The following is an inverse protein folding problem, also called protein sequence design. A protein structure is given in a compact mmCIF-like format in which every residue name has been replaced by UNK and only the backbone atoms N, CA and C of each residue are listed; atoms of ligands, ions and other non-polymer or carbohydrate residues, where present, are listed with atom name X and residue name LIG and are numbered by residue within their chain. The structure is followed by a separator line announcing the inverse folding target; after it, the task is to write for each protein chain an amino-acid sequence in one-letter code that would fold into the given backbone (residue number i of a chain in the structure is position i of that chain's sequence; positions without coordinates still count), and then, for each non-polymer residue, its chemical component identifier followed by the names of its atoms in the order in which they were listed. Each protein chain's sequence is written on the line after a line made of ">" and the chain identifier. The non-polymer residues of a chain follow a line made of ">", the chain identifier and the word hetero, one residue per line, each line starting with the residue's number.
data_IF_819314669055
#
_entry.id   IF_819314669055
#
_cell.length_a   1.000
_cell.length_b   1.000
_cell.length_c   1.000
_cell.angle_alpha   90.00
_cell.angle_beta   90.00
_cell.angle_gamma   90.00
#
_symmetry.space_group_name_H-M   'P 1'
#
loop_
_entity.id
_entity.type
_entity.pdbx_description
1 polymer ?
#
# COMPACT_ATOMS: atom_id res chain seq x y z
N UNK A 1 -12.50 -2.95 -17.67
CA UNK A 1 -11.86 -2.38 -16.42
C UNK A 1 -12.43 -4.09 -15.66
N UNK A 2 -11.75 -4.47 -14.82
CA UNK A 2 -12.14 -5.61 -13.99
C UNK A 2 -13.46 -5.35 -12.76
N UNK A 3 -14.59 -6.23 -13.12
CA UNK A 3 -15.78 -6.01 -12.15
C UNK A 3 -14.93 -5.95 -10.72
N UNK A 4 -13.73 -6.71 -10.26
CA UNK A 4 -12.84 -6.65 -9.17
C UNK A 4 -12.34 -5.00 -8.84
N UNK A 5 -11.89 -4.52 -9.46
CA UNK A 5 -10.69 -3.48 -9.42
C UNK A 5 -12.22 -2.46 -9.00
N UNK A 6 -13.58 -2.39 -9.69
CA UNK A 6 -15.07 -1.90 -9.79
C UNK A 6 -15.13 -1.72 -8.26
N UNK A 7 -15.85 -2.66 -7.98
CA UNK A 7 -16.46 -3.03 -6.45
C UNK A 7 -15.18 -2.81 -5.36
N UNK A 8 -14.25 -2.93 -5.67
CA UNK A 8 -13.20 -2.85 -4.25
C UNK A 8 -12.86 -1.16 -4.52
N UNK A 9 -12.70 -0.42 -5.71
CA UNK A 9 -12.52 0.65 -5.64
C UNK A 9 -13.83 1.85 -5.35
N UNK A 10 -14.85 0.56 -5.05
CA UNK A 10 -16.01 2.17 -4.55
C UNK A 10 -16.32 2.12 -2.89
N UNK A 11 -14.97 1.14 -2.80
CA UNK A 11 -14.92 1.78 -0.79
C UNK A 11 -13.63 2.35 -0.77
N UNK A 12 -13.26 2.94 -1.77
CA UNK A 12 -12.36 4.03 -1.27
C UNK A 12 -12.87 5.43 -1.18
N UNK A 13 -11.73 6.23 -0.49
CA UNK A 13 -12.00 7.93 -0.20
C UNK A 13 -12.84 8.12 -1.24
N UNK A 14 -13.81 9.00 -0.57
CA UNK A 14 -14.74 9.68 -1.64
C UNK A 14 -14.16 10.54 -1.94
N UNK A 15 -14.57 11.29 -3.69
CA UNK A 15 -14.17 12.49 -4.03
C UNK A 15 -12.47 12.57 -4.09
N UNK A 16 -12.11 11.59 -3.82
CA UNK A 16 -10.40 11.62 -4.22
C UNK A 16 -9.95 11.77 -5.61
N UNK A 17 -10.72 11.44 -6.27
CA UNK A 17 -10.67 11.87 -7.84
C UNK A 17 -11.26 12.77 -8.22
N UNK A 18 -11.61 13.57 -7.44
CA UNK A 18 -11.84 15.49 -8.22
C UNK A 18 -10.80 16.22 -7.56
N UNK A 19 -9.94 15.49 -6.74
CA UNK A 19 -8.53 16.04 -7.02
C UNK A 19 -7.56 16.52 -7.83
N UNK A 20 -7.45 17.75 -8.52
CA UNK A 20 -6.92 17.87 -9.64
C UNK A 20 -5.14 18.73 -9.29
N UNK A 21 -4.95 18.99 -8.57
CA UNK A 21 -3.73 19.98 -7.78
C UNK A 21 -3.34 18.94 -6.52
N UNK A 22 -1.98 18.23 -6.74
CA UNK A 22 -1.42 17.30 -5.85
C UNK A 22 0.01 17.70 -5.52
N UNK A 23 0.42 18.72 -6.43
CA UNK A 23 1.73 18.30 -6.88
C UNK A 23 3.36 18.72 -5.45
N UNK A 24 2.41 19.56 -4.47
CA UNK A 24 3.36 20.33 -3.41
C UNK A 24 3.40 19.48 -2.14
N UNK A 25 2.01 19.13 -1.63
CA UNK A 25 1.85 18.64 -0.12
C UNK A 25 2.01 17.38 -0.11
N UNK A 26 3.34 16.69 0.59
CA UNK A 26 2.79 15.24 1.11
C UNK A 26 1.66 15.35 2.47
N UNK A 27 1.41 14.41 3.58
CA UNK A 27 0.79 14.24 4.57
C UNK A 27 1.57 14.98 6.04
N UNK A 28 2.95 14.49 5.35
CA UNK A 28 4.13 15.54 6.72
C UNK A 28 4.36 16.74 6.21
N UNK A 29 4.09 17.19 5.29
CA UNK A 29 3.63 18.47 4.99
C UNK A 29 2.43 19.17 5.31
N UNK A 30 1.17 18.67 5.16
CA UNK A 30 0.04 18.75 6.22
C UNK A 30 0.24 19.32 7.35
N UNK A 31 0.70 18.44 8.09
CA UNK A 31 0.87 18.41 9.69
C UNK A 31 1.67 19.42 9.75
N UNK A 32 2.55 19.82 8.96
CA UNK A 32 3.30 21.17 8.91
C UNK A 32 2.82 22.61 9.01
N UNK A 33 1.35 22.32 8.25
CA UNK A 33 1.01 23.64 7.88
C UNK A 33 0.10 23.73 8.56
N UNK A 34 -0.04 22.84 9.95
CA UNK A 34 -0.99 22.79 11.25
C UNK A 34 -1.92 23.38 11.00
N UNK A 35 -2.94 22.40 10.00
CA UNK A 35 -4.37 22.49 9.61
C UNK A 35 -5.21 21.78 9.99
N UNK A 36 -5.38 21.58 11.20
CA UNK A 36 -5.89 20.62 11.73
C UNK A 36 -6.14 21.22 13.52
N UNK A 37 -6.93 20.85 14.00
CA UNK A 37 -7.22 20.76 15.57
C UNK A 37 -6.77 19.70 16.61
N UNK A 38 -6.97 19.70 17.76
CA UNK A 38 -7.26 18.07 18.93
C UNK A 38 -8.32 18.59 19.96
N UNK A 39 -9.38 17.86 19.85
CA UNK A 39 -10.40 18.11 20.68
C UNK A 39 -10.67 17.01 21.33
N UNK A 40 -9.52 16.28 21.60
CA UNK A 40 -9.16 15.63 22.98
C UNK A 40 -7.20 15.37 23.67
N UNK A 41 -7.58 15.20 25.13
CA UNK A 41 -6.08 15.10 25.59
C UNK A 41 -5.23 14.23 24.71
N UNK A 42 -4.46 14.55 24.28
CA UNK A 42 -3.46 13.70 23.72
C UNK A 42 -2.56 12.54 24.20
N UNK A 43 -2.45 10.90 24.32
CA UNK A 43 -1.60 10.22 24.42
C UNK A 43 -0.18 10.16 23.75
N UNK A 44 0.94 9.64 24.26
CA UNK A 44 2.05 9.58 23.50
C UNK A 44 2.40 8.44 22.17
N UNK A 45 1.54 7.54 22.40
CA UNK A 45 1.00 6.65 21.20
C UNK A 45 -0.32 6.92 20.58
N UNK A 46 -1.34 8.12 20.91
CA UNK A 46 -2.72 7.49 20.16
C UNK A 46 -2.69 8.98 20.25
N UNK A 47 -4.02 9.67 19.65
CA UNK A 47 -4.37 11.08 19.00
C UNK A 47 -5.36 10.66 18.28
N UNK A 48 -5.93 11.90 18.29
CA UNK A 48 -7.25 12.09 17.40
C UNK A 48 -6.72 13.48 16.81
N UNK A 49 -6.61 13.72 15.87
CA UNK A 49 -6.44 15.49 14.56
C UNK A 49 -8.05 15.24 13.90
N UNK A 50 -8.63 17.02 14.60
CA UNK A 50 -9.79 16.75 13.93
C UNK A 50 -9.25 18.00 12.58
N UNK A 51 -9.91 17.54 11.07
CA UNK A 51 -9.80 18.16 10.29
C UNK A 51 -10.47 19.35 9.97
N UNK A 52 -10.14 20.31 9.54
CA UNK A 52 -10.81 21.60 9.33
C UNK A 52 -11.89 21.53 8.10
N UNK A 53 -11.15 21.05 6.95
CA UNK A 53 -11.65 20.72 5.74
C UNK A 53 -11.31 19.10 5.30
N UNK A 54 -12.34 18.70 4.55
CA UNK A 54 -11.83 17.18 3.98
C UNK A 54 -11.14 17.70 2.73
N UNK A 55 -10.69 18.17 1.81
CA UNK A 55 -10.39 18.86 1.16
C UNK A 55 -8.94 18.88 1.12
N UNK A 56 -8.58 19.75 2.03
CA UNK A 56 -7.15 19.67 2.65
C UNK A 56 -6.14 18.53 2.59
N UNK A 57 -7.05 17.52 3.39
CA UNK A 57 -6.63 16.37 3.43
C UNK A 57 -6.49 15.52 1.95
N UNK A 58 -7.23 15.65 1.33
CA UNK A 58 -7.03 14.92 0.18
C UNK A 58 -5.95 14.85 -1.10
N UNK A 59 -5.51 16.61 -0.97
CA UNK A 59 -4.67 16.93 -1.52
C UNK A 59 -3.14 15.96 -1.25
N UNK A 60 -2.58 15.98 -0.01
CA UNK A 60 -1.52 15.48 0.40
C UNK A 60 -2.01 13.65 0.12
N UNK A 61 -3.27 12.98 0.30
CA UNK A 61 -3.24 11.67 0.15
C UNK A 61 -3.02 11.37 -1.07
N UNK A 62 -3.65 12.09 -2.34
CA UNK A 62 -3.29 12.29 -3.68
C UNK A 62 -1.62 12.57 -4.58
N UNK A 63 -0.72 13.45 -3.27
CA UNK A 63 0.62 13.94 -3.40
C UNK A 63 1.19 11.84 -3.10
N UNK A 64 0.80 11.96 -1.85
CA UNK A 64 1.54 10.68 -1.11
C UNK A 64 1.22 9.31 -2.51
N UNK A 65 -0.27 9.03 -2.66
CA UNK A 65 -0.44 8.00 -3.41
C UNK A 65 0.32 7.98 -4.75
N UNK A 66 0.29 9.25 -5.79
CA UNK A 66 0.85 9.54 -6.91
C UNK A 66 2.86 9.01 -6.81
N UNK A 67 3.61 9.85 -5.87
CA UNK A 67 4.81 8.98 -5.43
C UNK A 67 4.69 7.79 -4.93
N UNK A 68 4.34 7.05 -4.33
CA UNK A 68 4.35 5.88 -4.30
C UNK A 68 3.62 4.90 -5.44
N UNK A 69 2.79 5.24 -5.59
CA UNK A 69 2.25 4.24 -7.19
C UNK A 69 3.38 3.87 -7.80
N UNK A 70 3.67 5.51 -8.43
CA UNK A 70 5.14 6.06 -9.72
C UNK A 70 6.06 4.91 -9.07
N UNK A 71 6.95 5.31 -7.60
CA UNK A 71 8.02 4.53 -7.28
C UNK A 71 7.71 2.57 -7.24
N UNK A 72 6.86 2.25 -6.67
CA UNK A 72 6.00 0.57 -6.70
C UNK A 72 6.34 0.60 -8.69
N UNK A 73 5.86 1.52 -9.77
CA UNK A 73 5.76 1.38 -11.39
C UNK A 73 7.31 1.03 -11.74
N UNK A 74 7.74 2.37 -11.47
CA UNK A 74 9.60 2.33 -11.58
C UNK A 74 9.51 1.53 -11.34
N UNK A 75 9.68 0.86 -9.98
CA UNK A 75 10.56 -0.27 -9.07
C UNK A 75 10.47 -1.39 -9.92
N UNK A 76 9.19 -2.24 -10.26
CA UNK A 76 9.18 -3.74 -10.85
C UNK A 76 9.13 -3.02 -12.50
N UNK A 77 8.95 -2.22 -13.43
CA UNK A 77 9.10 -2.06 -14.64
C UNK A 77 10.88 -2.24 -14.93
N UNK A 78 11.79 -1.77 -14.36
CA UNK A 78 13.19 -1.71 -14.01
C UNK A 78 13.90 -2.91 -13.59
N UNK A 79 13.13 -3.97 -13.62
CA UNK A 79 13.50 -5.58 -13.12
C UNK A 79 13.32 -6.00 -14.49
N UNK A 80 15.02 -6.85 -14.51
CA UNK A 80 15.35 -7.63 -15.92
C UNK A 80 16.51 -8.61 -16.14
N UNK A 81 16.19 -9.37 -15.84
CA UNK A 81 17.17 -10.65 -16.14
C UNK A 81 18.94 -10.04 -16.78
N UNK A 82 19.55 -10.62 -15.14
CA UNK A 82 20.99 -10.49 -15.65
C UNK A 82 21.14 -11.54 -17.12
N UNK A 83 22.04 -11.28 -17.90
CA UNK A 83 22.57 -12.10 -18.84
C UNK A 83 23.76 -13.13 -19.00
N UNK A 84 24.57 -12.30 -17.92
CA UNK A 84 25.91 -13.05 -17.75
C UNK A 84 25.51 -14.19 -16.75
N UNK A 85 24.48 -13.24 -15.11
CA UNK A 85 24.32 -14.06 -14.00
C UNK A 85 22.60 -14.24 -14.31
N UNK A 86 22.19 -15.24 -14.97
CA UNK A 86 20.38 -15.43 -14.87
C UNK A 86 20.15 -16.05 -13.97
N UNK A 87 20.68 -16.93 -12.90
CA UNK A 87 20.20 -17.36 -11.46
C UNK A 87 20.35 -16.00 -10.56
N UNK A 88 20.66 -15.07 -10.77
CA UNK A 88 21.58 -13.88 -9.71
C UNK A 88 19.94 -13.09 -9.54
N UNK A 89 18.81 -13.47 -9.13
CA UNK A 89 17.78 -13.21 -8.66
C UNK A 89 17.44 -12.46 -7.35
N UNK A 90 18.74 -12.44 -6.42
CA UNK A 90 18.54 -11.84 -5.31
C UNK A 90 18.08 -10.37 -5.53
N UNK A 91 18.19 -9.43 -6.40
CA UNK A 91 18.11 -8.56 -6.33
C UNK A 91 16.64 -7.87 -7.20
N UNK A 92 16.14 -9.39 -8.11
CA UNK A 92 15.14 -9.48 -8.53
C UNK A 92 13.89 -9.15 -6.89
N UNK A 93 14.41 -10.05 -5.78
CA UNK A 93 13.32 -10.33 -4.67
C UNK A 93 13.29 -8.95 -4.37
N UNK A 94 14.51 -8.44 -3.81
CA UNK A 94 14.68 -7.22 -3.39
C UNK A 94 13.63 -5.83 -3.90
N UNK A 95 13.85 -5.36 -5.41
CA UNK A 95 13.15 -4.50 -5.95
C UNK A 95 11.84 -4.69 -5.89
N UNK A 96 11.48 -6.49 -6.29
CA UNK A 96 9.90 -6.57 -6.29
C UNK A 96 9.38 -6.33 -4.90
N UNK A 97 9.49 -6.72 -3.80
CA UNK A 97 9.55 -6.49 -2.36
C UNK A 97 9.32 -5.13 -2.58
N UNK A 98 9.98 -4.14 -2.84
CA UNK A 98 9.88 -2.57 -2.48
C UNK A 98 8.84 -2.27 -3.36
N UNK A 99 8.77 -2.66 -4.17
CA UNK A 99 7.73 -2.30 -5.43
C UNK A 99 6.30 -2.44 -4.70
N UNK A 100 6.02 -3.94 -4.18
CA UNK A 100 5.29 -4.03 -3.47
C UNK A 100 4.35 -3.67 -2.24
N UNK A 101 5.85 -3.11 -1.24
CA UNK A 101 5.67 -2.47 -0.30
C UNK A 101 4.50 -0.89 -0.54
N UNK A 102 5.82 -0.07 -1.91
CA UNK A 102 5.01 1.20 -2.30
C UNK A 102 3.82 0.60 -2.07
N UNK A 103 3.32 -0.23 -3.74
CA UNK A 103 1.80 -0.62 -3.98
C UNK A 103 0.84 -0.46 -2.91
N UNK A 104 1.11 -1.35 -1.66
CA UNK A 104 0.69 -1.85 -0.05
C UNK A 104 0.20 -0.01 0.43
N UNK A 105 1.30 0.93 0.02
CA UNK A 105 1.44 2.20 1.04
C UNK A 105 0.27 3.00 0.12
N UNK A 106 0.70 2.82 -1.60
CA UNK A 106 -0.47 3.77 -1.90
C UNK A 106 -1.86 3.32 -1.85
N UNK A 107 -2.43 2.16 -2.30
CA UNK A 107 -3.47 1.20 -1.76
C UNK A 107 -3.76 1.48 -0.49
N UNK A 108 -3.15 1.66 0.72
CA UNK A 108 -3.78 1.78 1.94
C UNK A 108 -4.38 3.41 1.87
N UNK A 109 -3.76 3.96 1.65
CA UNK A 109 -4.25 5.67 1.05
C UNK A 109 -5.30 6.27 0.42
N UNK A 110 -5.33 5.29 -0.93
CA UNK A 110 -6.66 5.15 -1.84
C UNK A 110 -7.78 4.98 -0.61
N UNK A 111 -7.84 4.12 0.51
CA UNK A 111 -8.48 3.72 1.05
C UNK A 111 -8.52 4.60 2.66
N UNK A 112 -7.71 5.68 2.68
CA UNK A 112 -7.84 6.82 3.56
C UNK A 112 -6.57 5.91 4.78
N UNK A 113 -5.85 5.30 5.01
CA UNK A 113 -4.95 4.95 5.36
C UNK A 113 -3.80 5.10 5.71
N UNK A 114 -3.26 5.88 6.22
CA UNK A 114 -1.39 5.77 6.33
C UNK A 114 -1.14 5.52 7.51
N UNK A 115 -0.16 5.39 6.61
CA UNK A 115 1.16 4.23 7.84
C UNK A 115 2.45 5.51 7.27
N UNK A 116 3.17 6.42 8.39
CA UNK A 116 3.46 7.53 8.48
C UNK A 116 4.52 6.83 9.37
N UNK A 117 5.84 7.61 9.12
CA UNK A 117 7.14 7.35 10.31
C UNK A 117 6.97 9.08 10.82
N UNK A 118 6.88 9.71 12.11
CA UNK A 118 6.34 10.72 12.84
C UNK A 118 8.43 10.54 13.40
N UNK A 119 8.62 11.77 13.00
CA UNK A 119 9.95 12.13 14.14
C UNK A 119 9.84 13.62 14.88
N UNK A 120 10.47 14.09 15.34
CA UNK A 120 10.65 15.56 16.61
C UNK A 120 10.03 15.91 15.52
N UNK A 121 10.19 16.48 14.53
CA UNK A 121 9.31 17.92 13.93
C UNK A 121 7.64 17.28 14.33
N UNK A 122 7.80 16.38 13.53
CA UNK A 122 6.16 16.12 13.37
C UNK A 122 5.58 15.53 14.66
N UNK A 123 6.10 14.93 15.65
CA UNK A 123 5.65 15.14 17.01
C UNK A 123 5.32 16.38 17.47
N UNK A 124 6.60 17.48 17.64
CA UNK A 124 6.61 18.25 18.52
C UNK A 124 5.50 18.95 17.79
N UNK A 125 5.39 19.25 16.57
CA UNK A 125 3.97 19.78 15.93
C UNK A 125 2.27 19.29 16.48
N UNK A 126 2.19 17.90 16.52
CA UNK A 126 0.85 17.65 17.25
C UNK A 126 1.24 18.16 18.53
N UNK A 127 2.20 17.92 19.60
CA UNK A 127 1.98 18.49 20.75
C UNK A 127 2.01 20.23 20.53
N UNK A 128 2.56 20.90 19.95
CA UNK A 128 2.28 22.16 20.48
C UNK A 128 0.95 22.45 19.88
N UNK A 129 0.18 21.75 18.63
CA UNK A 129 -1.11 21.86 18.52
C UNK A 129 -1.67 21.95 19.63
N UNK A 130 -1.91 20.77 20.38
CA UNK A 130 -2.55 20.39 21.48
C UNK A 130 -2.09 20.94 22.64
N UNK A 131 -0.81 21.81 23.02
CA UNK A 131 -1.29 22.91 24.03
C UNK A 131 -1.71 23.93 24.08
N UNK A 132 -1.67 24.29 22.41
CA UNK A 132 -2.89 25.67 22.00
C UNK A 132 -4.22 25.67 22.22
N UNK A 133 -4.96 24.39 21.93
CA UNK A 133 -6.16 24.04 22.18
C UNK A 133 -6.03 23.62 23.72
N UNK A 134 -5.39 23.09 24.70
CA UNK A 134 -5.50 22.82 25.85
C UNK A 134 -5.68 21.24 26.63
N UNK A 135 -4.97 20.29 25.52
CA UNK A 135 -5.33 19.26 25.15
C UNK A 135 -4.05 18.41 25.12
N UNK A 136 -3.01 19.02 26.39
CA UNK A 136 -1.82 17.96 26.42
C UNK A 136 -1.44 18.25 28.01
N UNK A 137 -2.30 17.54 28.79
CA UNK A 137 -2.29 17.75 30.21
C UNK A 137 -0.95 16.48 30.85
N UNK A 138 -0.26 17.53 31.89
CA UNK A 138 0.88 16.79 32.37
C UNK A 138 1.63 16.76 31.40
N UNK A 139 1.85 18.08 30.43
CA UNK A 139 3.25 18.29 29.40
C UNK A 139 3.36 16.88 28.81
N UNK A 140 2.05 15.86 28.42
CA UNK A 140 1.83 15.36 27.53
C UNK A 140 2.41 15.44 26.13
N UNK A 141 2.71 14.95 25.24
CA UNK A 141 3.32 14.90 24.59
C UNK A 141 3.40 13.83 23.34
N UNK A 142 2.97 13.82 22.27
CA UNK A 142 3.16 13.08 21.10
C UNK A 142 4.14 12.43 20.78
N UNK A 143 4.80 10.71 20.80
CA UNK A 143 6.05 10.37 20.70
C UNK A 143 6.63 10.46 19.01
N UNK A 144 7.64 10.20 19.27
CA UNK A 144 8.10 9.94 17.53
C UNK A 144 8.07 8.08 17.47
N UNK A 145 8.43 7.70 16.02
CA UNK A 145 8.06 6.39 15.65
C UNK A 145 6.96 6.60 14.57
N UNK A 146 6.60 5.43 13.95
CA UNK A 146 5.92 4.97 13.07
C UNK A 146 4.54 5.12 13.24
N UNK A 147 3.49 5.40 12.74
CA UNK A 147 2.20 5.49 13.44
C UNK A 147 1.31 4.98 12.16
N UNK A 148 0.26 4.78 12.22
CA UNK A 148 -0.84 4.23 11.70
C UNK A 148 -2.42 5.34 11.49
N UNK A 149 -2.27 6.16 11.04
CA UNK A 149 -3.21 7.00 10.76
C UNK A 149 -4.75 6.62 9.93
N UNK A 150 -5.85 7.09 10.69
CA UNK A 150 -7.07 6.79 9.74
C UNK A 150 -8.28 7.30 9.67
N UNK A 151 -8.53 8.00 8.48
CA UNK A 151 -9.29 8.93 8.06
C UNK A 151 -10.19 8.76 8.36
N UNK A 152 -11.65 9.34 9.00
CA UNK A 152 -13.06 8.52 9.96
C UNK A 152 -13.80 9.33 9.04
N UNK A 153 -14.68 9.02 7.74
CA UNK A 153 -15.55 9.21 7.06
C UNK A 153 -16.75 9.97 7.63
N UNK A 154 -16.55 9.91 8.85
CA UNK A 154 -17.91 10.25 9.50
C UNK A 154 -18.05 11.54 10.57
N UNK A 155 -16.89 11.75 11.06
CA UNK A 155 -16.48 12.80 11.66
C UNK A 155 -15.51 13.68 11.50
N UNK A 156 -15.21 13.76 10.32
CA UNK A 156 -13.43 15.08 10.12
C UNK A 156 -12.29 14.43 10.42
N UNK A 157 -12.10 13.33 11.25
CA UNK A 157 -11.14 13.23 12.29
C UNK A 157 -10.18 12.42 11.61
N UNK A 158 -9.13 12.63 12.20
CA UNK A 158 -7.79 11.60 11.95
C UNK A 158 -7.18 10.84 13.44
N UNK A 159 -7.69 9.93 13.63
CA UNK A 159 -7.28 8.56 14.55
C UNK A 159 -5.70 8.31 13.98
N UNK A 160 -4.73 8.93 14.59
CA UNK A 160 -3.56 8.27 14.77
C UNK A 160 -3.13 7.26 16.02
N UNK A 161 -2.50 6.15 15.72
CA UNK A 161 -2.01 4.73 16.70
C UNK A 161 -0.72 4.20 16.70
N UNK A 162 0.02 4.43 17.30
CA UNK A 162 1.84 4.17 17.28
C UNK A 162 1.95 2.59 16.86
N UNK A 163 2.53 2.48 15.98
CA UNK A 163 2.89 1.03 15.50
C UNK A 163 4.77 0.79 16.42
N UNK A 164 4.77 -1.01 16.29
CA UNK A 164 5.99 -1.14 16.89
C UNK A 164 6.73 -1.59 15.85
N UNK A 165 6.96 -2.15 14.72
CA UNK A 165 8.06 -2.29 13.70
C UNK A 165 7.11 -1.69 12.39
N UNK A 166 8.11 -0.54 12.14
CA UNK A 166 7.79 -0.21 10.52
C UNK A 166 7.04 -0.89 9.76
N UNK A 167 8.00 -1.64 8.75
CA UNK A 167 7.68 -3.16 8.11
C UNK A 167 6.54 -4.15 7.98
N UNK A 168 6.63 -4.75 9.21
CA UNK A 168 5.88 -5.54 9.38
C UNK A 168 4.45 -5.61 9.89
N UNK A 169 4.17 -3.82 10.64
CA UNK A 169 3.00 -3.87 10.62
C UNK A 169 2.31 -2.72 9.83
N UNK A 170 2.52 -2.56 8.86
CA UNK A 170 2.32 -2.06 7.60
C UNK A 170 2.16 -3.20 6.56
N UNK A 171 2.48 -4.14 6.37
CA UNK A 171 1.90 -5.42 6.44
C UNK A 171 0.63 -6.19 6.75
N UNK A 172 0.69 -6.28 8.41
CA UNK A 172 -0.51 -6.12 8.76
C UNK A 172 -1.70 -5.32 9.08
N UNK A 173 -1.31 -3.86 8.55
CA UNK A 173 -2.40 -3.02 8.68
C UNK A 173 -3.11 -3.21 7.05
N UNK A 174 -2.25 -3.60 6.04
CA UNK A 174 -2.79 -4.02 4.71
C UNK A 174 -3.90 -5.14 4.79
N UNK A 175 -3.30 -6.18 5.51
CA UNK A 175 -3.76 -7.49 5.67
C UNK A 175 -4.99 -7.44 6.49
N UNK A 176 -5.25 -6.81 7.44
CA UNK A 176 -6.27 -6.12 7.76
C UNK A 176 -7.24 -5.70 7.38
N UNK A 177 -6.81 -4.74 6.42
CA UNK A 177 -7.90 -3.69 5.84
C UNK A 177 -8.36 -4.52 4.53
N UNK A 178 -7.67 -5.25 4.09
CA UNK A 178 -8.22 -6.51 3.21
C UNK A 178 -9.02 -7.33 3.77
N UNK A 179 -9.45 -7.45 5.16
CA UNK A 179 -10.21 -8.41 5.73
C UNK A 179 -11.53 -7.54 5.97
N UNK A 180 -11.18 -6.39 6.55
CA UNK A 180 -12.26 -5.75 6.36
C UNK A 180 -12.85 -4.87 5.18
N UNK A 181 -12.06 -5.31 3.81
CA UNK A 181 -12.94 -4.63 3.06
C UNK A 181 -13.84 -6.09 2.19
N UNK A 182 -13.42 -6.79 2.68
CA UNK A 182 -14.17 -8.33 2.31
C UNK A 182 -15.94 -8.34 3.06
N UNK A 183 -15.69 -7.83 4.28
CA UNK A 183 -16.69 -7.59 5.15
C UNK A 183 -17.71 -6.31 4.30
N UNK A 184 -17.06 -5.29 4.08
CA UNK A 184 -17.83 -4.28 3.39
C UNK A 184 -18.42 -4.72 2.44
N UNK A 185 -17.42 -5.06 1.27
CA UNK A 185 -17.97 -5.91 0.22
C UNK A 185 -19.18 -6.66 0.04
N UNK A 186 -19.31 -7.62 1.26
CA UNK A 186 -20.00 -8.59 1.25
C UNK A 186 -21.69 -8.29 1.90
N UNK A 187 -21.62 -7.18 2.63
CA UNK A 187 -22.40 -6.11 3.09
C UNK A 187 -23.26 -5.33 2.32
N UNK A 188 -22.39 -4.84 1.53
CA UNK A 188 -22.53 -3.96 -0.12
C UNK A 188 -24.08 -4.58 -1.04
N UNK A 189 -25.44 -3.55 -0.74
CA UNK A 189 -26.35 -4.66 -1.38
C UNK A 189 -26.48 -3.66 -3.16
N UNK A 190 -25.36 -3.10 -3.71
CA UNK A 190 -25.66 -2.07 -4.19
C UNK A 190 -24.90 -3.49 -6.03
N UNK A 191 -24.36 -4.72 -5.76
CA UNK A 191 -23.65 -5.38 -6.28
C UNK A 191 -24.15 -7.03 -6.38
N UNK A 192 -24.10 -7.95 -7.72
CA UNK A 192 -24.37 -9.35 -7.13
C UNK A 192 -23.88 -9.93 -6.71
N UNK A 193 -24.43 -10.55 -6.05
CA UNK A 193 -23.42 -11.48 -5.18
C UNK A 193 -22.99 -12.72 -5.67
N UNK A 194 -22.95 -12.98 -7.25
CA UNK A 194 -21.47 -13.47 -7.82
C UNK A 194 -20.78 -12.54 -7.92
N UNK A 195 -20.35 -11.57 -8.13
CA UNK A 195 -19.74 -10.37 -8.35
C UNK A 195 -19.22 -10.17 -6.70
N UNK A 196 -19.52 -9.99 -5.66
CA UNK A 196 -19.55 -9.96 -4.01
C UNK A 196 -18.43 -10.87 -4.27
N UNK A 197 -18.73 -11.98 -4.53
CA UNK A 197 -18.22 -13.54 -3.93
C UNK A 197 -16.53 -13.46 -4.62
N UNK A 198 -16.60 -13.42 -6.17
CA UNK A 198 -15.32 -13.08 -6.91
C UNK A 198 -14.41 -12.20 -6.15
N UNK A 199 -14.73 -10.97 -5.93
CA UNK A 199 -13.83 -10.05 -5.06
C UNK A 199 -13.74 -10.37 -3.84
N UNK A 200 -14.87 -11.14 -2.80
CA UNK A 200 -13.88 -11.39 -2.06
C UNK A 200 -12.95 -12.85 -1.86
N UNK A 201 -13.15 -13.47 -3.01
CA UNK A 201 -12.04 -14.83 -2.92
C UNK A 201 -10.70 -14.27 -3.88
N UNK A 202 -11.14 -12.71 -4.73
CA UNK A 202 -9.78 -12.17 -4.75
C UNK A 202 -9.15 -11.89 -3.33
N UNK A 203 -9.72 -11.11 -2.65
CA UNK A 203 -9.00 -10.77 -1.31
C UNK A 203 -8.26 -12.11 -0.34
N UNK A 204 -9.14 -12.80 -0.46
CA UNK A 204 -9.22 -13.88 0.02
C UNK A 204 -7.47 -14.43 -0.40
N UNK A 205 -7.76 -15.18 -1.64
CA UNK A 205 -5.84 -15.10 -2.46
C UNK A 205 -4.85 -14.11 -2.05
N UNK A 206 -4.75 -13.09 -1.88
CA UNK A 206 -3.90 -11.78 -1.80
C UNK A 206 -3.76 -11.92 0.21
N UNK A 207 -4.29 -12.42 0.70
CA UNK A 207 -4.34 -12.60 1.97
C UNK A 207 -3.69 -13.86 2.39
N UNK A 208 -3.81 -14.85 1.55
CA UNK A 208 -3.76 -16.19 1.67
C UNK A 208 -1.99 -16.33 1.28
N UNK A 209 -1.36 -15.30 0.16
CA UNK A 209 -0.33 -15.20 -0.32
C UNK A 209 0.81 -14.60 0.84
N UNK A 210 0.17 -13.11 1.32
CA UNK A 210 0.96 -12.47 2.21
C UNK A 210 0.61 -13.33 3.39
N UNK A 211 0.02 -14.31 4.18
CA UNK A 211 0.40 -15.00 4.90
C UNK A 211 1.49 -16.10 4.63
N UNK A 212 1.62 -16.30 3.32
CA UNK A 212 2.31 -17.96 3.26
C UNK A 212 1.86 -19.12 3.53
N UNK A 213 0.29 -18.61 2.67
CA UNK A 213 -0.90 -19.94 3.22
C UNK A 213 -1.22 -20.25 4.60
N UNK A 214 -1.43 -19.22 5.21
CA UNK A 214 -1.86 -19.37 6.49
C UNK A 214 -0.31 -19.26 7.41
N UNK A 215 0.55 -19.76 7.45
CA UNK A 215 1.78 -19.68 8.66
C UNK A 215 2.12 -18.88 8.83
N UNK A 216 2.06 -17.15 7.93
CA UNK A 216 2.05 -16.22 9.14
C UNK A 216 0.69 -15.12 9.40
N UNK A 217 0.53 -15.19 10.55
CA UNK A 217 -0.79 -14.42 10.70
C UNK A 217 -0.91 -12.91 10.64
N UNK A 218 0.47 -12.76 10.89
CA UNK A 218 0.40 -10.91 10.57
C UNK A 218 0.47 -10.28 9.10
N UNK A 219 0.76 -11.13 8.19
CA UNK A 219 0.41 -10.99 6.60
C UNK A 219 1.90 -10.58 6.55
N UNK A 220 2.80 -10.61 6.94
CA UNK A 220 3.92 -9.83 7.25
C UNK A 220 5.34 -10.87 6.44
N UNK A 221 4.83 -11.84 5.58
CA UNK A 221 5.83 -12.70 5.54
C UNK A 221 7.01 -12.36 4.40
N UNK A 222 5.94 -11.38 3.73
CA UNK A 222 6.86 -11.01 2.53
C UNK A 222 8.06 -10.40 2.96
N UNK A 223 8.12 -9.57 3.91
CA UNK A 223 9.49 -8.82 5.03
C UNK A 223 10.47 -9.47 5.20
N UNK A 224 9.56 -11.03 5.60
CA UNK A 224 10.65 -12.36 5.84
C UNK A 224 11.27 -12.42 5.16
N UNK A 225 10.77 -12.50 3.62
CA UNK A 225 11.08 -13.48 2.14
C UNK A 225 12.54 -12.61 1.91
N UNK A 226 12.20 -10.94 2.08
CA UNK A 226 13.07 -9.72 1.63
C UNK A 226 14.43 -9.97 2.50
N UNK A 227 14.33 -10.13 4.04
CA UNK A 227 15.23 -9.77 5.03
C UNK A 227 15.93 -11.17 4.79
N UNK A 228 15.42 -12.32 4.58
CA UNK A 228 16.23 -13.11 4.34
C UNK A 228 17.03 -13.48 3.42
N UNK A 229 16.74 -13.30 2.23
CA UNK A 229 17.15 -13.01 0.64
C UNK A 229 18.53 -12.11 0.76
N UNK A 230 18.15 -10.42 1.66
CA UNK A 230 18.73 -9.43 1.51
C UNK A 230 20.03 -9.50 2.44
N UNK A 231 19.63 -10.28 3.54
CA UNK A 231 20.75 -9.95 4.88
C UNK A 231 21.54 -11.72 5.17
N UNK A 232 20.72 -12.34 5.11
CA UNK A 232 21.25 -14.00 5.17
C UNK A 232 21.32 -14.26 4.08
N UNK A 233 21.44 -13.99 2.53
CA UNK A 233 21.93 -14.52 1.48
C UNK A 233 21.06 -15.90 1.35
N UNK A 234 19.94 -16.04 1.97
CA UNK A 234 19.56 -17.47 1.39
C UNK A 234 18.34 -18.00 0.07
N UNK A 235 17.78 -19.01 0.13
CA UNK A 235 16.66 -19.49 -0.81
C UNK A 235 17.69 -19.36 -2.65
N UNK A 236 19.34 -19.71 -2.43
CA UNK A 236 19.50 -19.91 -3.70
C UNK A 236 19.75 -18.68 -4.58
N UNK A 237 19.26 -17.82 -4.06
CA UNK A 237 19.07 -16.21 -4.70
C UNK A 237 20.41 -15.15 -5.21
N UNK A 238 22.03 -15.89 -4.94
CA UNK A 238 23.27 -15.32 -4.85
C UNK A 238 24.13 -16.42 -5.14
N UNK A 239 25.37 -15.74 -6.12
CA UNK A 239 26.15 -16.20 -6.32
C UNK A 239 27.06 -17.49 -5.06
N UNK A 240 26.92 -18.45 -4.75
CA UNK A 240 27.25 -19.40 -5.77
C UNK A 240 25.80 -20.62 -6.16
N UNK A 241 24.80 -19.91 -5.81
CA UNK A 241 23.18 -20.08 -5.90
C UNK A 241 22.97 -22.04 -5.18
N UNK A 242 23.84 -22.43 -4.29
CA UNK A 242 23.41 -23.21 -3.51
C UNK A 242 22.21 -23.47 -2.83
N UNK A 243 21.42 -24.28 -3.36
CA UNK A 243 20.03 -24.86 -2.76
C UNK A 243 18.96 -24.02 -3.40
N UNK A 244 19.42 -23.72 -5.09
CA UNK A 244 18.54 -22.85 -6.00
C UNK A 244 17.30 -23.30 -5.95
N UNK A 245 15.67 -23.47 -5.81
CA UNK A 245 14.93 -24.53 -5.96
C UNK A 245 13.90 -23.95 -7.31
N UNK A 246 13.84 -22.74 -7.40
CA UNK A 246 13.61 -22.16 -8.46
C UNK A 246 13.71 -21.82 -9.69
N UNK A 247 12.81 -22.58 -10.86
CA UNK A 247 13.40 -21.81 -12.44
C UNK A 247 13.18 -20.36 -12.38
N UNK A 248 14.55 -19.76 -12.52
CA UNK A 248 14.61 -17.96 -12.75
C UNK A 248 13.51 -17.32 -13.96
N UNK A 249 13.67 -18.43 -14.75
CA UNK A 249 12.54 -18.01 -16.21
C UNK A 249 11.00 -18.30 -15.62
N UNK A 250 10.79 -19.22 -14.93
CA UNK A 250 9.24 -18.63 -14.42
C UNK A 250 8.89 -17.57 -13.44
N UNK A 251 9.93 -17.05 -13.05
CA UNK A 251 9.78 -16.47 -12.10
C UNK A 251 9.31 -14.69 -13.10
N UNK A 252 10.47 -14.43 -13.92
CA UNK A 252 10.37 -13.26 -14.73
C UNK A 252 8.95 -13.64 -15.33
N UNK A 253 8.77 -15.06 -15.66
CA UNK A 253 7.30 -15.13 -16.63
C UNK A 253 5.65 -14.50 -15.46
N UNK A 254 6.36 -14.40 -14.18
CA UNK A 254 5.14 -14.14 -13.23
C UNK A 254 5.36 -12.60 -13.24
N UNK A 255 6.40 -11.87 -13.30
CA UNK A 255 6.26 -10.53 -13.46
C UNK A 255 5.96 -10.07 -15.03
N UNK A 256 5.84 -10.65 -16.08
CA UNK A 256 5.40 -10.21 -16.93
C UNK A 256 3.99 -9.39 -17.07
N UNK A 257 3.21 -9.81 -16.37
CA UNK A 257 1.59 -9.59 -15.95
C UNK A 257 0.91 -8.07 -15.23
N UNK A 258 2.39 -7.71 -14.53
CA UNK A 258 2.38 -6.52 -13.46
C UNK A 258 0.94 -5.35 -13.76
N UNK A 259 0.76 -5.06 -15.00
CA UNK A 259 0.22 -3.94 -15.10
C UNK A 259 -1.32 -5.03 -16.00
N UNK A 260 -1.42 -5.69 -15.55
CA UNK A 260 -3.11 -6.80 -16.01
C UNK A 260 -4.08 -6.41 -15.31
N UNK A 261 -4.94 -6.21 -15.84
CA UNK A 261 -6.49 -6.24 -14.70
C UNK A 261 -6.45 -7.54 -13.69
N UNK A 262 -7.22 -6.94 -12.83
CA UNK A 262 -7.31 -7.86 -11.50
C UNK A 262 -7.98 -8.63 -11.60
N UNK A 263 -7.71 -10.08 -12.04
CA UNK A 263 -8.52 -11.31 -12.11
C UNK A 263 -7.91 -12.59 -11.16
N UNK A 264 -9.24 -13.33 -11.14
CA UNK A 264 -8.58 -14.20 -9.68
C UNK A 264 -8.05 -15.70 -10.55
N UNK A 265 -7.92 -15.87 -11.70
CA UNK A 265 -7.07 -17.00 -12.43
C UNK A 265 -5.68 -16.57 -12.05
N UNK A 266 -5.45 -15.39 -12.01
CA UNK A 266 -3.74 -14.66 -12.08
C UNK A 266 -3.29 -15.35 -10.24
N UNK A 267 -4.21 -15.56 -9.13
CA UNK A 267 -3.88 -15.31 -7.95
C UNK A 267 -4.06 -17.32 -7.75
N UNK A 268 -3.26 -17.99 -8.58
CA UNK A 268 -3.34 -19.32 -8.05
C UNK A 268 -2.20 -20.01 -7.46
N UNK A 269 -2.04 -19.29 -5.86
CA UNK A 269 -1.18 -19.28 -5.17
C UNK A 269 -1.16 -21.02 -4.21
N UNK A 270 -2.29 -21.28 -4.21
CA UNK A 270 -2.44 -22.83 -3.67
C UNK A 270 -2.05 -23.73 -4.32
N UNK A 271 -1.59 -23.56 -5.56
CA UNK A 271 -0.79 -24.71 -6.39
C UNK A 271 0.53 -24.17 -6.49
N UNK A 272 1.46 -23.34 -5.91
CA UNK A 272 2.19 -22.53 -5.57
C UNK A 272 3.60 -23.65 -4.85
N UNK A 273 4.29 -24.52 -5.05
CA UNK A 273 4.63 -25.51 -4.29
C UNK A 273 5.84 -24.52 -3.48
N UNK A 274 5.90 -23.83 -4.27
CA UNK A 274 7.85 -22.52 -3.83
C UNK A 274 7.54 -21.40 -3.19
N UNK A 275 7.92 -21.81 -2.37
CA UNK A 275 8.02 -20.02 -1.95
C UNK A 275 8.46 -18.68 -2.08
N UNK A 276 9.56 -18.88 -3.05
CA UNK A 276 9.74 -17.80 -3.61
C UNK A 276 8.97 -17.55 -4.55
N UNK A 277 8.52 -18.93 -5.57
CA UNK A 277 7.39 -17.99 -6.86
C UNK A 277 6.23 -17.58 -6.12
N UNK A 278 5.73 -18.34 -4.64
CA UNK A 278 4.57 -17.61 -4.18
C UNK A 278 5.32 -16.66 -3.75
N UNK A 279 5.81 -15.68 -3.02
CA UNK A 279 6.63 -14.85 -2.76
C UNK A 279 6.56 -13.63 -4.56
N UNK A 280 6.50 -13.96 -5.36
CA UNK A 280 6.64 -13.25 -6.48
C UNK A 280 5.27 -12.64 -6.90
N UNK A 281 4.26 -13.99 -7.15
CA UNK A 281 3.02 -13.65 -7.18
C UNK A 281 2.26 -12.75 -6.50
N UNK A 282 2.74 -12.87 -4.80
CA UNK A 282 2.14 -12.18 -4.07
C UNK A 282 2.51 -10.62 -4.38
N UNK A 283 3.58 -10.26 -4.71
CA UNK A 283 4.20 -8.90 -5.14
C UNK A 283 3.41 -8.39 -6.18
N UNK A 284 3.57 -9.11 -7.24
CA UNK A 284 3.10 -8.97 -8.79
C UNK A 284 1.45 -8.55 -8.16
N UNK A 285 0.86 -9.18 -7.71
CA UNK A 285 -0.65 -9.49 -7.28
C UNK A 285 -1.26 -7.97 -6.63
N UNK A 286 -0.37 -7.76 -5.73
CA UNK A 286 -0.46 -6.20 -4.90
C UNK A 286 -0.21 -5.42 -5.99
N UNK A 287 0.60 -5.58 -6.59
CA UNK A 287 1.35 -4.29 -8.00
C UNK A 287 0.25 -4.23 -8.69
N UNK A 288 -0.59 -5.21 -9.17
CA UNK A 288 -1.67 -5.12 -9.99
C UNK A 288 -2.75 -4.59 -9.28
N UNK A 289 -3.21 -5.11 -8.17
CA UNK A 289 -4.19 -4.54 -7.72
C UNK A 289 -4.04 -2.59 -7.55
N UNK A 290 -2.88 -2.28 -7.37
CA UNK A 290 -2.17 -0.89 -7.23
C UNK A 290 -2.73 -0.14 -8.77
N UNK A 291 -2.28 -0.75 -9.47
CA UNK A 291 -2.15 -0.30 -10.96
C UNK A 291 -3.52 -0.34 -11.26
N UNK A 292 -4.47 -1.16 -11.03
CA UNK A 292 -5.82 -1.19 -11.39
C UNK A 292 -6.64 -0.08 -10.72
N UNK A 293 -6.71 -0.08 -9.35
CA UNK A 293 -7.34 1.29 -8.70
C UNK A 293 -6.80 2.68 -9.14
N UNK A 294 -5.61 2.74 -9.80
CA UNK A 294 -5.05 3.83 -9.94
C UNK A 294 -5.87 4.28 -11.30
N UNK A 295 -5.84 2.76 -12.35
CA UNK A 295 -6.43 3.21 -13.62
C UNK A 295 -8.19 3.90 -13.33
N UNK A 296 -8.69 3.00 -12.17
CA UNK A 296 -10.05 3.01 -12.23
C UNK A 296 -10.30 4.84 -11.61
N UNK A 297 -9.55 5.37 -10.62
CA UNK A 297 -9.40 6.36 -10.11
C UNK A 297 -9.30 7.56 -11.40
N UNK A 298 -8.05 7.21 -12.01
CA UNK A 298 -7.67 8.30 -13.64
C UNK A 298 -8.89 7.89 -14.65
N UNK A 299 -9.88 6.94 -14.56
CA UNK A 299 -11.28 6.70 -15.38
C UNK A 299 -12.01 7.92 -15.53
N UNK A 300 -12.07 7.93 -13.61
CA UNK A 300 -13.49 8.60 -13.49
C UNK A 300 -13.02 10.05 -13.42
N UNK A 301 -11.69 10.64 -13.70
CA UNK A 301 -11.48 11.99 -13.90
C UNK A 301 -9.73 11.60 -14.82
N UNK A 302 -9.85 12.25 -15.83
CA UNK A 302 -8.80 12.04 -16.33
C UNK A 302 -7.80 13.23 -16.38
N UNK A 303 -7.97 14.63 -15.80
CA UNK A 303 -7.50 15.63 -15.21
C UNK A 303 -7.46 15.98 -13.87
N UNK A 304 -7.54 14.73 -13.28
CA UNK A 304 -7.33 14.47 -12.07
C UNK A 304 -5.83 14.35 -11.13
N UNK A 305 -5.47 13.85 -9.96
CA UNK A 305 -4.19 14.06 -9.55
C UNK A 305 -2.96 13.12 -10.19
N UNK A 306 -3.51 12.39 -10.78
CA UNK A 306 -2.73 11.08 -11.26
C UNK A 306 -2.54 11.07 -12.62
N UNK A 307 -2.79 12.01 -13.49
CA UNK A 307 -2.58 12.41 -15.12
C UNK A 307 -0.65 12.59 -14.77
N UNK A 308 0.28 13.52 -14.04
CA UNK A 308 0.70 14.10 -13.62
C UNK A 308 2.07 13.30 -12.88
N UNK A 309 1.59 12.14 -12.36
CA UNK A 309 2.66 11.08 -11.67
C UNK A 309 2.14 10.09 -12.49
N UNK A 310 1.94 9.08 -11.75
CA UNK A 310 1.47 7.58 -12.02
C UNK A 310 1.15 7.78 -13.83
N UNK A 311 0.27 8.52 -14.72
CA UNK A 311 0.40 8.22 -15.59
C UNK A 311 1.30 8.92 -16.79
N UNK A 312 1.74 9.87 -16.22
CA UNK A 312 3.07 10.70 -16.88
C UNK A 312 4.25 9.43 -16.73
N UNK A 313 4.30 8.76 -15.90
CA UNK A 313 5.08 7.81 -15.68
C UNK A 313 4.92 6.59 -17.10
N UNK A 314 3.62 6.30 -16.30
CA UNK A 314 2.87 4.94 -17.52
C UNK A 314 3.75 5.25 -18.74
N UNK A 315 3.14 6.63 -19.50
CA UNK A 315 3.79 7.12 -21.33
C UNK A 315 4.97 7.14 -20.80
N UNK A 316 5.43 7.69 -20.21
CA UNK A 316 7.13 7.73 -20.84
C UNK A 316 8.14 6.43 -20.75
N UNK A 317 7.44 5.25 -19.97
CA UNK A 317 7.80 3.90 -19.75
C UNK A 317 7.10 2.94 -21.29
N UNK A 318 6.55 3.62 -21.86
CA UNK A 318 5.38 2.60 -22.81
C UNK A 318 5.03 2.01 -22.24
N UNK A 319 4.28 1.82 -21.31
CA UNK A 319 2.96 0.81 -20.28
C UNK A 319 1.65 0.94 -20.90
N UNK A 320 1.23 -0.05 -21.56
CA UNK A 320 -0.24 -0.12 -21.84
C UNK A 320 -0.82 0.11 -20.99
N UNK A 321 -1.82 1.41 -21.00
CA UNK A 321 -2.60 1.78 -19.49
C UNK A 321 -4.19 1.04 -20.70
#
# INVERSE_FOLDING_TARGET
>A
MSVITEIIGAHSLPELSNVCNSRELSFKGWLANKKFKVSNDIKANDFVLDIYDKDEIYIPYAFDINRMATSSFESINGIAPDEKFPKSIGWLVVRLYYSAYYACHAILRIFGISCTQFNQKESGIITEVANVWGHAPDNSSASTGYFKCVLTNTANQMRCKKLDNSHADVWQCFYDHLDKLSDLISEDNSYLQSEKNKCVEYIFNLRFGLSCRGRYRKGNWLSKIRNEVNYQHTMGTWFPYSGSVAKHTDLYRALSNWNSECIIDNLTHAKSENDLKLFVESCVSIVSLCFSLTKDLHNQNHDGFLKLGVFNFLNKANIRV
#
